data_IF_456610932230
#
_entry.id   IF_456610932230
#
_cell.length_a   1.000
_cell.length_b   1.000
_cell.length_c   1.000
_cell.angle_alpha   90.00
_cell.angle_beta   90.00
_cell.angle_gamma   90.00
#
_symmetry.space_group_name_H-M   'P 1'
#
loop_
_entity.id
_entity.type
_entity.pdbx_description
1 polymer ?
#
# COMPACT_ATOMS: atom_id res chain seq x y z
N UNK A 1 4.85 -2.59 4.28
CA UNK A 1 4.28 -3.23 4.42
C UNK A 1 3.16 -3.01 5.62
N UNK A 2 3.66 -2.04 6.57
CA UNK A 2 2.41 -1.62 7.57
C UNK A 2 1.88 -0.92 6.42
N UNK A 3 1.70 0.27 5.85
CA UNK A 3 1.34 1.30 4.73
C UNK A 3 0.56 0.27 4.30
N UNK A 4 0.77 -0.91 3.35
CA UNK A 4 -0.14 -1.52 3.04
C UNK A 4 -1.04 -2.56 3.90
N UNK A 5 -0.62 -2.44 5.35
CA UNK A 5 -2.08 -3.03 6.28
C UNK A 5 -2.86 -1.92 6.58
N UNK A 6 -2.66 -0.62 6.61
CA UNK A 6 -2.81 0.51 6.98
C UNK A 6 -4.05 0.82 6.05
N UNK A 7 -3.52 1.11 4.47
CA UNK A 7 -4.20 1.04 3.55
C UNK A 7 -5.55 0.17 3.10
N UNK A 8 -4.89 -1.18 3.30
CA UNK A 8 -5.83 -2.24 2.43
C UNK A 8 -6.36 -3.59 3.49
N UNK A 9 -5.95 -3.36 5.05
CA UNK A 9 -6.41 -3.61 5.80
C UNK A 9 -5.67 -5.14 5.34
N UNK A 10 -5.00 -5.53 4.69
CA UNK A 10 -4.61 -6.87 4.59
C UNK A 10 -3.79 -7.33 5.61
N UNK A 11 -4.01 -8.82 6.12
CA UNK A 11 -3.40 -9.64 7.22
C UNK A 11 -1.76 -10.08 6.41
N UNK A 12 -0.59 -10.14 7.78
CA UNK A 12 0.62 -10.62 7.33
C UNK A 12 0.58 -12.11 6.18
N UNK A 13 -0.52 -13.00 6.26
CA UNK A 13 -0.76 -13.63 5.82
C UNK A 13 -0.90 -13.29 3.78
N UNK A 14 -1.67 -12.36 3.72
CA UNK A 14 -2.08 -11.99 2.67
C UNK A 14 -0.70 -11.24 1.61
N UNK A 15 0.44 -10.94 2.34
CA UNK A 15 1.33 -10.20 2.02
C UNK A 15 2.25 -11.10 1.56
N UNK A 16 2.28 -12.28 2.36
CA UNK A 16 3.62 -13.28 2.52
C UNK A 16 3.44 -14.10 1.05
N UNK A 17 2.16 -14.30 0.66
CA UNK A 17 1.43 -15.35 -0.38
C UNK A 17 1.82 -14.46 -1.82
N UNK A 18 2.10 -12.95 -1.49
CA UNK A 18 2.33 -12.26 -2.81
C UNK A 18 4.01 -12.51 -3.36
N UNK A 19 4.22 -12.16 -4.43
CA UNK A 19 6.01 -11.91 -4.51
C UNK A 19 6.54 -10.73 -4.42
N UNK A 20 7.53 -10.21 -4.40
CA UNK A 20 8.05 -9.18 -3.82
C UNK A 20 7.96 -7.82 -4.70
N UNK A 21 7.69 -8.07 -5.88
CA UNK A 21 7.96 -7.18 -7.02
C UNK A 21 6.23 -7.09 -6.92
N UNK A 22 5.37 -7.35 -6.76
CA UNK A 22 3.74 -7.04 -6.66
C UNK A 22 3.50 -6.51 -5.27
N UNK A 23 4.76 -6.59 -4.10
CA UNK A 23 4.41 -5.97 -3.08
C UNK A 23 4.81 -4.84 -3.21
N UNK A 24 5.69 -4.44 -3.72
CA UNK A 24 6.55 -3.17 -4.66
C UNK A 24 5.75 -2.32 -4.75
N UNK A 25 5.34 -2.79 -5.99
CA UNK A 25 4.06 -1.76 -6.59
C UNK A 25 2.96 -1.19 -5.82
N UNK A 26 2.34 -2.73 -5.38
CA UNK A 26 1.46 -2.08 -4.57
C UNK A 26 1.60 -0.76 -3.13
N UNK A 27 2.91 -1.45 -2.63
CA UNK A 27 3.07 -0.31 -2.01
C UNK A 27 4.00 1.65 -2.34
N UNK A 28 3.93 1.27 -3.76
CA UNK A 28 3.93 2.28 -4.20
C UNK A 28 2.31 3.27 -4.40
N UNK A 29 1.72 2.40 -5.19
CA UNK A 29 0.17 2.51 -4.98
C UNK A 29 0.29 3.53 -3.57
N UNK A 30 -0.38 2.74 -2.78
CA UNK A 30 -0.14 3.04 -1.28
C UNK A 30 0.54 3.98 -1.09
N UNK A 31 1.16 4.75 -1.47
CA UNK A 31 1.91 5.74 -0.84
C UNK A 31 1.05 7.06 -2.28
N UNK A 32 1.23 6.87 -3.01
CA UNK A 32 0.57 7.83 -4.11
C UNK A 32 -0.82 7.79 -3.34
N UNK A 33 -1.96 7.30 -2.89
CA UNK A 33 -3.48 7.47 -2.29
C UNK A 33 -3.08 8.03 -0.81
N UNK A 34 -1.77 7.87 0.02
CA UNK A 34 -1.72 7.84 1.47
C UNK A 34 -0.83 9.88 1.46
N UNK A 35 -0.33 9.85 0.14
CA UNK A 35 0.11 11.28 -0.13
C UNK A 35 -1.57 12.09 -0.53
N UNK A 36 -1.47 13.41 0.78
CA UNK A 36 -3.22 13.72 0.90
C UNK A 36 -2.93 14.95 -0.90
N UNK A 37 -3.45 14.35 -2.08
CA UNK A 37 -3.57 15.19 -2.72
C UNK A 37 -4.17 16.77 -2.46
N UNK A 38 -3.06 17.19 -2.66
CA UNK A 38 -3.12 19.07 -1.67
C UNK A 38 -4.71 18.88 -2.39
N UNK A 39 -5.82 19.17 -1.51
CA UNK A 39 -6.55 20.12 -1.94
C UNK A 39 -6.35 21.45 -2.60
N UNK A 40 -5.81 21.72 -3.61
CA UNK A 40 -5.72 23.01 -4.54
C UNK A 40 -7.48 23.75 -4.25
N UNK A 41 -7.25 24.17 -3.24
CA UNK A 41 -8.54 25.64 -3.46
C UNK A 41 -8.69 26.48 -4.52
#
# INVERSE_FOLDING_TARGET
>A
MADLALVFHWRPQDMDGLPLAELMDWREAARKRYAPSKHDD
#
